data_IF_404769351857
#
_entry.id   IF_404769351857
#
_cell.length_a   1.000
_cell.length_b   1.000
_cell.length_c   1.000
_cell.angle_alpha   90.00
_cell.angle_beta   90.00
_cell.angle_gamma   90.00
#
_symmetry.space_group_name_H-M   'P 1'
#
loop_
_entity.id
_entity.type
_entity.pdbx_description
1 polymer ?
#
# COMPACT_ATOMS: atom_id res chain seq x y z
N UNK A 1 5.09 24.20 73.61
CA UNK A 1 4.27 24.99 72.65
C UNK A 1 4.95 25.53 71.78
N UNK A 2 4.41 25.25 70.49
CA UNK A 2 4.75 26.12 69.65
C UNK A 2 3.99 26.43 68.51
N UNK A 3 2.65 27.47 68.92
CA UNK A 3 1.67 27.50 68.13
C UNK A 3 1.99 27.98 66.81
N UNK A 4 1.48 27.04 65.74
CA UNK A 4 1.86 27.44 64.30
C UNK A 4 1.30 28.66 64.33
N UNK A 5 1.39 29.83 64.07
CA UNK A 5 1.19 30.92 63.54
C UNK A 5 -0.07 31.32 62.64
N UNK A 6 -1.26 31.89 63.56
CA UNK A 6 -2.69 31.50 62.52
C UNK A 6 -2.33 32.20 60.66
N UNK A 7 -1.14 32.39 60.37
CA UNK A 7 -1.13 32.50 59.11
C UNK A 7 -0.44 31.78 58.55
N UNK A 8 0.52 30.87 59.34
CA UNK A 8 0.88 30.02 58.47
C UNK A 8 -0.04 28.45 58.45
N UNK A 9 -0.94 28.45 59.44
CA UNK A 9 -1.98 27.66 59.01
C UNK A 9 -3.11 27.89 57.83
N UNK A 10 -2.94 29.44 57.65
CA UNK A 10 -4.49 29.82 56.36
C UNK A 10 -3.06 29.39 55.30
N UNK A 11 -1.98 29.96 55.20
CA UNK A 11 -1.08 29.44 53.95
C UNK A 11 -0.77 28.69 53.56
N UNK A 12 -0.78 27.02 54.17
CA UNK A 12 -1.05 25.98 54.01
C UNK A 12 -2.12 25.41 53.48
N UNK A 13 -3.55 25.45 54.41
CA UNK A 13 -4.63 25.63 54.05
C UNK A 13 -4.74 26.28 52.11
N UNK A 14 -4.60 27.61 51.97
CA UNK A 14 -4.90 28.21 50.62
C UNK A 14 -3.74 27.13 49.37
N UNK A 15 -2.11 26.56 50.01
CA UNK A 15 -1.56 25.90 49.20
C UNK A 15 -2.21 24.63 48.76
N UNK A 16 -3.20 24.31 50.02
CA UNK A 16 -3.79 22.71 49.86
C UNK A 16 -4.96 22.68 48.68
N UNK A 17 -5.87 23.90 49.07
CA UNK A 17 -6.87 24.15 48.32
C UNK A 17 -6.44 24.49 46.63
N UNK A 18 -5.37 24.68 46.66
CA UNK A 18 -4.79 25.24 44.81
C UNK A 18 -4.45 24.01 44.72
N UNK A 19 -3.57 23.32 45.05
CA UNK A 19 -3.21 21.84 44.67
C UNK A 19 -4.26 20.84 44.70
N UNK A 20 -5.60 20.59 45.08
CA UNK A 20 -6.88 20.22 45.20
C UNK A 20 -7.47 20.42 43.67
N UNK A 21 -7.15 21.84 43.57
CA UNK A 21 -7.67 22.15 42.45
C UNK A 21 -7.05 21.65 40.75
N UNK A 22 -6.22 21.69 41.06
CA UNK A 22 -4.86 20.71 39.88
C UNK A 22 -5.21 19.39 39.82
N UNK A 23 -5.84 19.02 41.02
CA UNK A 23 -5.54 17.43 40.65
C UNK A 23 -7.32 17.10 40.59
N UNK A 24 -7.95 17.72 40.57
CA UNK A 24 -9.64 17.93 39.89
C UNK A 24 -9.35 18.26 38.61
N UNK A 25 -8.40 19.04 38.16
CA UNK A 25 -8.62 19.45 36.62
C UNK A 25 -7.86 18.39 35.69
N UNK A 26 -6.78 17.76 36.33
CA UNK A 26 -6.43 16.83 35.51
C UNK A 26 -7.20 15.36 35.87
N UNK A 27 -7.95 15.14 36.92
CA UNK A 27 -9.05 14.22 36.72
C UNK A 27 -9.77 14.52 35.33
N UNK A 28 -10.79 15.71 35.51
CA UNK A 28 -11.78 16.22 34.32
C UNK A 28 -10.98 16.10 33.04
N UNK A 29 -9.78 16.49 32.91
CA UNK A 29 -8.97 16.05 31.52
C UNK A 29 -9.19 14.58 31.31
N UNK A 30 -8.85 13.76 32.04
CA UNK A 30 -8.72 12.15 32.10
C UNK A 30 -10.07 11.72 31.38
N UNK A 31 -11.32 11.90 32.30
CA UNK A 31 -12.73 11.41 32.11
C UNK A 31 -12.97 12.24 30.58
N UNK A 32 -12.52 13.40 30.16
CA UNK A 32 -12.85 13.96 28.61
C UNK A 32 -11.98 13.08 27.51
N UNK A 33 -11.09 12.48 27.76
CA UNK A 33 -9.97 11.84 27.01
C UNK A 33 -9.33 12.91 25.70
N UNK A 34 -9.21 13.86 26.40
CA UNK A 34 -8.24 15.07 26.28
C UNK A 34 -6.72 14.15 25.45
N UNK A 35 -5.87 15.08 24.90
CA UNK A 35 -4.59 13.98 24.34
C UNK A 35 -3.43 14.31 25.26
N UNK A 36 -3.40 15.16 26.41
CA UNK A 36 -2.32 15.34 27.46
C UNK A 36 -2.96 15.22 28.87
N UNK A 37 -3.95 14.18 28.81
CA UNK A 37 -4.71 14.20 30.14
C UNK A 37 -3.53 13.19 31.12
N UNK A 38 -2.85 12.41 30.82
CA UNK A 38 -2.43 11.44 31.42
C UNK A 38 -1.14 12.46 31.92
N UNK A 39 -0.59 13.19 31.38
CA UNK A 39 0.27 14.16 31.97
C UNK A 39 0.07 15.45 33.38
N UNK A 40 -1.74 15.85 32.37
CA UNK A 40 -1.86 16.53 33.78
C UNK A 40 -2.20 16.21 34.94
N UNK A 41 -2.76 14.71 34.87
CA UNK A 41 -2.96 14.03 35.70
C UNK A 41 -1.88 13.30 36.98
N UNK A 42 -1.15 12.92 35.85
CA UNK A 42 0.52 12.65 36.81
C UNK A 42 1.16 13.81 37.35
N UNK A 43 1.23 15.17 37.41
CA UNK A 43 1.56 16.46 37.78
C UNK A 43 0.54 16.73 38.50
N UNK A 44 -0.84 16.54 38.81
CA UNK A 44 -1.68 16.69 40.09
C UNK A 44 -2.04 15.60 41.10
N UNK A 45 -1.58 14.42 40.40
CA UNK A 45 -1.28 13.23 41.61
C UNK A 45 0.12 13.73 42.33
N UNK A 46 1.48 13.68 41.74
CA UNK A 46 2.82 13.99 42.26
C UNK A 46 2.68 15.30 43.15
N UNK A 47 1.68 16.46 43.15
CA UNK A 47 2.01 17.62 43.66
C UNK A 47 0.30 17.45 44.97
N UNK A 48 -0.41 16.24 45.11
CA UNK A 48 -1.37 15.60 46.12
C UNK A 48 0.07 15.28 46.58
N UNK A 49 0.53 14.33 46.57
CA UNK A 49 1.69 13.38 47.39
C UNK A 49 2.96 14.62 47.83
N UNK A 50 3.03 15.80 47.48
CA UNK A 50 4.20 16.49 48.08
C UNK A 50 3.27 16.83 49.44
N UNK A 51 1.60 17.40 49.30
CA UNK A 51 1.75 17.97 50.16
C UNK A 51 0.58 16.76 51.27
N UNK A 52 0.54 15.86 51.33
CA UNK A 52 0.73 14.61 51.98
C UNK A 52 2.02 14.33 52.93
N UNK A 53 3.13 14.72 52.04
CA UNK A 53 4.54 14.60 52.48
C UNK A 53 4.45 16.09 53.63
N UNK A 54 4.43 17.25 53.17
CA UNK A 54 4.11 18.41 54.22
C UNK A 54 3.20 18.34 55.32
N UNK A 55 2.01 17.50 55.04
CA UNK A 55 1.10 17.23 56.27
C UNK A 55 1.54 16.14 57.07
N UNK A 56 2.21 15.52 56.78
CA UNK A 56 3.06 14.35 57.64
C UNK A 56 3.93 14.88 58.52
N UNK A 57 4.71 16.27 58.17
CA UNK A 57 5.59 16.91 59.28
C UNK A 57 4.72 18.24 59.73
N UNK A 58 3.07 18.78 59.79
CA UNK A 58 2.59 19.43 60.30
C UNK A 58 1.99 18.60 61.46
N UNK A 59 1.64 19.91 62.81
CA UNK A 59 1.10 18.64 63.56
C UNK A 59 -0.80 19.08 63.16
N UNK A 60 -1.45 17.64 63.62
CA UNK A 60 -2.78 17.87 63.43
C UNK A 60 -3.46 18.94 63.90
N UNK A 61 -4.36 19.83 63.49
CA UNK A 61 -5.50 21.20 63.96
C UNK A 61 -6.56 19.98 64.68
N UNK A 62 -6.06 19.87 65.88
CA UNK A 62 -7.09 19.74 67.37
C UNK A 62 -8.05 20.42 67.53
N UNK A 63 -8.71 20.80 67.36
CA UNK A 63 -10.29 21.15 68.78
C UNK A 63 -11.26 20.57 68.51
N UNK A 64 -12.24 19.97 67.05
CA UNK A 64 -13.59 20.08 67.22
C UNK A 64 -14.30 18.98 67.39
N UNK A 65 -13.78 17.88 67.75
CA UNK A 65 -13.86 16.29 67.77
C UNK A 65 -14.56 16.31 69.43
N UNK A 66 -14.10 16.93 70.15
CA UNK A 66 -14.24 16.84 71.94
C UNK A 66 -15.35 17.06 72.13
N UNK A 67 -16.73 18.18 71.35
CA UNK A 67 -17.54 18.55 71.75
C UNK A 67 -19.00 17.37 71.74
N UNK A 68 -18.58 16.25 71.01
CA UNK A 68 -19.68 15.52 70.65
C UNK A 68 -19.35 14.24 71.70
N UNK A 69 -18.97 14.01 72.36
CA UNK A 69 -19.29 12.90 73.25
C UNK A 69 -19.47 13.27 74.83
N UNK A 70 -19.77 14.74 74.78
CA UNK A 70 -20.23 14.47 76.40
C UNK A 70 -21.38 14.88 76.61
N UNK A 71 -22.22 14.58 75.51
CA UNK A 71 -23.54 14.78 75.55
C UNK A 71 -24.86 13.39 75.68
N UNK A 72 -24.09 12.61 76.39
CA UNK A 72 -25.00 10.84 76.20
C UNK A 72 -25.11 10.37 77.82
N UNK A 73 -24.98 10.90 78.50
CA UNK A 73 -25.35 10.32 80.49
C UNK A 73 -26.20 11.13 80.85
N UNK A 74 -27.48 11.36 80.67
CA UNK A 74 -28.29 12.22 80.88
C UNK A 74 -29.81 11.29 80.72
N UNK A 75 -29.81 10.12 80.87
CA UNK A 75 -31.14 9.44 80.70
C UNK A 75 -31.42 7.87 81.53
N UNK A 76 -30.91 7.60 82.82
CA UNK A 76 -31.13 6.57 83.60
C UNK A 76 -31.25 7.26 85.18
N UNK A 77 -32.72 6.93 85.43
CA UNK A 77 -33.19 6.86 86.97
C UNK A 77 -34.73 6.68 86.93
N UNK A 78 -35.04 5.56 87.05
CA UNK A 78 -36.14 5.59 87.53
C UNK A 78 -37.40 4.42 86.91
N UNK A 79 -37.15 3.05 88.09
CA UNK A 79 -37.82 1.61 87.79
C UNK A 79 -39.70 1.86 88.41
N UNK A 80 -40.37 1.16 87.97
CA UNK A 80 -41.50 0.66 88.43
C UNK A 80 -42.57 0.02 87.83
N UNK A 81 -42.60 -1.72 88.58
CA UNK A 81 -43.33 -2.64 88.57
C UNK A 81 -44.82 -2.63 87.10
N UNK A 82 -44.59 -3.80 86.00
CA UNK A 82 -45.55 -4.20 84.89
C UNK A 82 -44.81 -4.35 84.33
N UNK A 83 -44.58 -5.71 83.42
CA UNK A 83 -43.53 -6.06 82.63
C UNK A 83 -43.53 -5.05 81.34
N UNK A 84 -42.69 -3.59 81.15
CA UNK A 84 -43.20 -2.51 80.37
C UNK A 84 -42.75 -3.20 79.07
N UNK A 85 -41.25 -4.18 78.84
CA UNK A 85 -40.81 -4.90 78.23
C UNK A 85 -41.85 -5.31 76.87
N UNK A 86 -42.49 -6.29 77.32
CA UNK A 86 -43.96 -6.91 76.54
C UNK A 86 -44.76 -5.98 76.19
N UNK A 87 -45.25 -5.05 76.76
CA UNK A 87 -46.13 -3.62 76.52
C UNK A 87 -45.33 -2.86 75.32
N UNK A 88 -44.28 -2.13 76.04
CA UNK A 88 -43.40 -1.64 74.69
C UNK A 88 -42.93 -2.63 73.87
N UNK A 89 -43.05 -3.62 73.92
CA UNK A 89 -42.70 -4.71 72.48
C UNK A 89 -44.10 -4.67 71.67
N UNK A 90 -45.36 -5.07 72.34
CA UNK A 90 -46.38 -5.32 71.46
C UNK A 90 -47.09 -3.61 71.24
N UNK A 91 -46.53 -2.70 71.93
CA UNK A 91 -46.98 -1.00 71.61
C UNK A 91 -45.87 -0.70 70.28
N UNK A 92 -44.45 -1.34 70.50
CA UNK A 92 -43.67 -1.21 69.17
C UNK A 92 -44.18 -1.67 68.03
N UNK A 93 -44.76 -3.15 68.21
CA UNK A 93 -44.91 -3.56 66.66
C UNK A 93 -46.70 -3.23 66.39
N UNK A 94 -47.51 -2.29 67.56
CA UNK A 94 -48.35 -1.84 66.88
C UNK A 94 -48.42 -0.48 66.27
N UNK A 95 -47.09 0.27 67.29
CA UNK A 95 -46.91 1.66 66.59
C UNK A 95 -45.66 1.98 65.62
N UNK A 96 -45.18 0.69 65.15
CA UNK A 96 -44.23 0.51 64.30
C UNK A 96 -45.13 -0.43 62.92
N UNK A 97 -46.28 -0.23 63.54
CA UNK A 97 -47.42 -0.61 61.81
C UNK A 97 -46.87 -2.36 61.33
N UNK A 98 -46.13 -3.21 61.98
CA UNK A 98 -46.21 -4.16 61.33
C UNK A 98 -47.57 -5.20 61.36
N UNK A 99 -48.03 -4.61 60.92
CA UNK A 99 -49.67 -5.38 60.49
C UNK A 99 -49.25 -6.39 58.61
N UNK A 100 -49.59 -7.30 59.19
CA UNK A 100 -49.74 -8.93 57.94
C UNK A 100 -49.33 -8.12 56.33
N UNK A 101 -50.21 -7.28 56.49
CA UNK A 101 -50.20 -6.24 55.09
C UNK A 101 -49.26 -5.73 54.93
N UNK A 102 -48.37 -4.68 55.74
CA UNK A 102 -47.24 -4.49 55.94
C UNK A 102 -45.77 -5.24 55.87
N UNK A 103 -46.23 -6.24 55.94
CA UNK A 103 -45.12 -7.48 55.98
C UNK A 103 -45.21 -7.70 54.35
N UNK A 104 -45.98 -8.06 53.92
CA UNK A 104 -46.46 -8.14 52.65
C UNK A 104 -45.73 -7.84 51.53
N UNK A 105 -46.28 -5.84 51.91
CA UNK A 105 -45.50 -5.14 51.30
C UNK A 105 -44.06 -5.31 51.60
N UNK A 106 -43.86 -5.41 52.34
CA UNK A 106 -42.18 -5.79 52.59
C UNK A 106 -41.28 -6.95 52.17
N UNK A 107 -42.52 -7.70 51.93
CA UNK A 107 -41.65 -8.98 51.32
C UNK A 107 -42.24 -9.02 49.72
N UNK A 108 -43.16 -7.77 48.95
CA UNK A 108 -42.99 -7.41 47.76
C UNK A 108 -42.08 -6.33 47.37
N UNK A 109 -41.86 -5.90 48.04
CA UNK A 109 -40.75 -4.98 48.24
C UNK A 109 -39.38 -5.49 47.81
N UNK A 110 -39.06 -6.72 48.47
CA UNK A 110 -37.90 -7.72 48.48
C UNK A 110 -38.27 -8.64 46.98
N UNK A 111 -39.20 -8.73 46.59
CA UNK A 111 -39.63 -9.68 45.74
C UNK A 111 -38.91 -8.21 44.37
N UNK A 112 -39.81 -7.66 44.32
CA UNK A 112 -39.35 -5.92 43.58
C UNK A 112 -37.62 -6.19 43.64
N UNK A 113 -36.95 -5.69 44.59
CA UNK A 113 -35.19 -5.75 44.73
C UNK A 113 -34.86 -6.98 43.98
N UNK A 114 -35.43 -7.89 44.67
CA UNK A 114 -34.68 -9.18 44.08
C UNK A 114 -34.54 -9.73 42.43
N UNK A 115 -36.18 -9.05 41.87
CA UNK A 115 -35.96 -8.82 40.41
C UNK A 115 -35.03 -7.74 39.53
N UNK A 116 -35.37 -6.16 40.41
CA UNK A 116 -34.12 -5.26 40.13
C UNK A 116 -32.59 -5.64 39.65
N UNK A 117 -32.74 -6.28 40.81
CA UNK A 117 -31.21 -6.77 41.14
C UNK A 117 -30.80 -7.89 40.11
N UNK A 118 -31.57 -9.26 39.73
CA UNK A 118 -31.56 -9.94 38.89
C UNK A 118 -31.50 -9.28 37.23
N UNK A 119 -32.17 -8.00 37.08
CA UNK A 119 -32.58 -6.84 35.66
C UNK A 119 -30.97 -6.45 35.70
N UNK A 120 -30.76 -5.73 36.77
CA UNK A 120 -29.22 -5.86 36.73
C UNK A 120 -27.99 -5.94 36.54
N UNK A 121 -27.97 -7.54 37.00
CA UNK A 121 -27.29 -8.50 36.81
C UNK A 121 -27.05 -9.03 34.91
N UNK A 122 -28.46 -8.80 34.51
CA UNK A 122 -28.90 -8.93 32.83
C UNK A 122 -27.99 -7.84 31.99
N UNK A 123 -28.15 -6.32 32.60
CA UNK A 123 -27.82 -4.94 31.79
C UNK A 123 -26.79 -5.26 32.13
N UNK A 124 -25.85 -5.93 33.03
CA UNK A 124 -24.32 -5.62 33.25
C UNK A 124 -24.10 -6.51 32.24
N UNK A 125 -24.45 -8.12 31.96
CA UNK A 125 -24.11 -8.55 31.02
C UNK A 125 -24.68 -8.18 29.15
N UNK A 126 -25.26 -7.31 28.95
CA UNK A 126 -25.96 -6.04 28.03
C UNK A 126 -25.17 -5.10 27.86
N UNK A 127 -24.18 -4.59 28.77
CA UNK A 127 -23.24 -3.32 28.57
C UNK A 127 -21.99 -4.42 27.65
N UNK A 128 -21.48 -5.40 28.72
CA UNK A 128 -20.19 -6.31 28.49
C UNK A 128 -20.48 -6.86 26.99
N UNK A 129 -21.41 -7.24 26.76
CA UNK A 129 -21.93 -7.50 24.83
C UNK A 129 -21.96 -6.14 24.04
N UNK A 130 -22.74 -5.07 24.27
CA UNK A 130 -22.57 -3.80 23.98
C UNK A 130 -21.12 -3.18 23.58
N UNK A 131 -20.40 -3.41 24.29
CA UNK A 131 -19.01 -3.15 24.53
C UNK A 131 -17.58 -3.77 23.36
N UNK A 132 -18.56 -5.44 23.67
CA UNK A 132 -17.79 -5.85 22.83
C UNK A 132 -18.28 -5.62 21.01
N UNK A 133 -19.40 -5.67 20.95
CA UNK A 133 -20.30 -5.70 19.50
C UNK A 133 -19.59 -4.16 19.20
N UNK A 134 -19.24 -3.21 20.30
CA UNK A 134 -18.95 -1.85 19.72
C UNK A 134 -17.37 -1.99 18.99
N UNK A 135 -16.63 -3.31 20.09
CA UNK A 135 -15.28 -3.69 19.54
C UNK A 135 -15.13 -4.45 18.28
N UNK A 136 -16.26 -5.22 17.64
CA UNK A 136 -16.48 -5.74 16.70
C UNK A 136 -16.86 -5.05 15.55
N UNK A 137 -17.55 -4.17 15.87
CA UNK A 137 -17.98 -3.37 14.95
C UNK A 137 -16.65 -2.44 14.27
N UNK A 138 -16.02 -2.06 15.34
CA UNK A 138 -14.56 -0.85 14.98
C UNK A 138 -13.76 -1.87 14.04
N UNK A 139 -13.58 -2.99 14.41
CA UNK A 139 -12.67 -3.99 13.71
C UNK A 139 -12.97 -4.66 12.28
N UNK A 140 -14.72 -4.99 12.38
CA UNK A 140 -15.64 -4.93 10.93
C UNK A 140 -15.26 -3.74 10.33
N UNK A 141 -15.12 -2.76 10.30
CA UNK A 141 -15.17 -1.23 10.06
C UNK A 141 -13.53 -1.15 9.11
N UNK A 142 -12.67 -1.40 10.00
CA UNK A 142 -11.38 -1.74 9.55
C UNK A 142 -11.27 -2.47 8.38
N UNK A 143 -11.79 -3.90 8.37
CA UNK A 143 -11.64 -5.14 7.51
C UNK A 143 -12.46 -4.54 6.02
N UNK A 144 -13.60 -3.67 6.14
CA UNK A 144 -14.61 -3.31 5.00
C UNK A 144 -13.35 -1.81 4.43
N UNK A 145 -12.55 -1.30 5.10
CA UNK A 145 -11.68 -0.21 4.68
C UNK A 145 -10.68 -1.03 3.92
N UNK A 146 -9.85 -2.29 4.43
CA UNK A 146 -8.95 -3.46 3.86
C UNK A 146 -9.68 -3.70 2.46
N UNK A 147 -11.02 -4.44 2.52
CA UNK A 147 -11.52 -4.58 1.42
C UNK A 147 -11.48 -4.14 0.30
N UNK A 148 -12.18 -2.71 0.69
CA UNK A 148 -12.07 -1.61 -0.08
C UNK A 148 -10.94 -1.54 -1.10
N UNK A 149 -10.05 -1.11 -0.14
CA UNK A 149 -8.78 -0.99 -0.47
C UNK A 149 -7.98 -1.66 -1.62
N UNK A 150 -8.18 -3.28 -1.16
CA UNK A 150 -7.63 -4.44 -2.08
C UNK A 150 -8.91 -4.89 -3.43
N UNK A 151 -10.18 -4.14 -3.39
CA UNK A 151 -11.01 -4.45 -4.35
C UNK A 151 -10.55 -3.60 -5.23
N UNK A 152 -10.34 -2.26 -5.09
CA UNK A 152 -9.96 -1.15 -5.85
C UNK A 152 -8.56 -1.69 -6.95
N UNK A 153 -7.78 -1.71 -5.53
CA UNK A 153 -6.31 -2.46 -6.26
C UNK A 153 -6.54 -3.66 -7.44
N UNK A 154 -7.58 -4.65 -7.05
CA UNK A 154 -7.63 -5.80 -7.84
C UNK A 154 -8.67 -5.17 -8.97
N UNK A 155 -9.24 -4.03 -9.02
CA UNK A 155 -9.76 -3.64 -10.01
C UNK A 155 -8.88 -2.72 -10.93
N UNK A 156 -7.75 -2.17 -10.62
CA UNK A 156 -6.31 -1.65 -11.45
C UNK A 156 -5.71 -2.81 -12.03
N UNK A 157 -5.52 -4.09 -11.37
CA UNK A 157 -4.77 -4.99 -11.68
C UNK A 157 -5.65 -5.64 -12.81
N UNK A 158 -7.15 -5.70 -12.62
CA UNK A 158 -7.94 -6.01 -13.84
C UNK A 158 -7.35 -5.07 -14.90
N UNK A 159 -7.32 -4.05 -15.07
CA UNK A 159 -7.40 -2.95 -16.01
C UNK A 159 -5.81 -3.18 -16.66
N UNK A 160 -4.79 -3.13 -15.50
CA UNK A 160 -3.41 -3.58 -16.19
C UNK A 160 -3.15 -4.95 -16.51
N UNK A 161 -3.83 -5.49 -16.57
CA UNK A 161 -4.01 -7.28 -16.92
C UNK A 161 -4.51 -7.48 -18.34
N UNK A 162 -5.54 -6.55 -18.89
CA UNK A 162 -6.10 -6.06 -19.65
C UNK A 162 -4.91 -5.71 -20.92
N UNK A 163 -4.55 -4.66 -20.56
CA UNK A 163 -3.62 -3.84 -20.99
C UNK A 163 -2.11 -4.51 -21.52
N UNK A 164 -1.76 -5.29 -20.24
CA UNK A 164 -0.95 -6.27 -20.68
C UNK A 164 -1.51 -7.58 -21.88
N UNK A 165 -2.75 -7.93 -21.40
CA UNK A 165 -2.96 -8.79 -22.32
C UNK A 165 -2.88 -8.39 -24.11
N UNK A 166 -3.73 -6.88 -24.04
CA UNK A 166 -3.40 -6.51 -25.55
C UNK A 166 -2.62 -6.11 -26.38
N UNK A 167 -1.02 -5.75 -25.09
CA UNK A 167 -0.13 -5.56 -25.44
C UNK A 167 0.67 -7.03 -26.29
N UNK A 168 0.41 -8.43 -25.28
CA UNK A 168 0.95 -9.54 -25.63
C UNK A 168 0.38 -9.92 -26.84
N UNK A 169 -0.48 -9.32 -27.41
CA UNK A 169 -1.57 -9.91 -28.52
C UNK A 169 -0.94 -9.34 -30.14
N UNK A 170 -0.55 -7.85 -30.17
CA UNK A 170 0.12 -6.88 -30.68
C UNK A 170 1.52 -7.70 -30.94
N UNK A 171 2.22 -7.94 -29.89
CA UNK A 171 3.46 -8.63 -29.44
C UNK A 171 3.41 -10.00 -30.36
N UNK A 172 2.74 -10.87 -30.08
CA UNK A 172 2.62 -11.99 -31.07
C UNK A 172 2.10 -11.67 -32.50
N UNK A 173 1.64 -10.77 -33.31
CA UNK A 173 0.95 -10.31 -34.39
C UNK A 173 2.65 -9.82 -35.13
N UNK A 174 3.16 -8.92 -34.21
CA UNK A 174 4.45 -8.52 -35.04
C UNK A 174 5.73 -10.09 -34.74
N UNK A 175 5.88 -11.15 -33.53
CA UNK A 175 6.66 -12.62 -34.19
C UNK A 175 5.96 -12.59 -34.85
N UNK A 176 4.66 -13.17 -35.40
CA UNK A 176 4.43 -13.64 -36.82
C UNK A 176 4.62 -12.90 -37.81
N UNK A 177 4.81 -11.96 -37.78
CA UNK A 177 5.13 -10.86 -39.24
C UNK A 177 6.68 -11.70 -39.45
N UNK A 178 7.54 -11.02 -38.13
CA UNK A 178 8.62 -11.25 -38.04
C UNK A 178 9.67 -12.72 -38.57
N UNK A 179 8.55 -13.77 -38.18
CA UNK A 179 8.50 -15.23 -38.67
C UNK A 179 8.44 -15.51 -39.86
N UNK A 180 7.34 -14.38 -40.88
CA UNK A 180 6.95 -14.37 -41.90
C UNK A 180 7.83 -14.07 -42.74
N UNK A 181 8.20 -12.58 -42.42
CA UNK A 181 10.02 -11.95 -43.45
C UNK A 181 11.08 -12.82 -42.98
N UNK A 182 11.50 -13.41 -42.07
CA UNK A 182 12.71 -14.30 -42.19
C UNK A 182 12.43 -15.38 -42.86
N UNK A 183 10.83 -16.14 -42.98
CA UNK A 183 10.81 -17.10 -43.96
C UNK A 183 10.82 -16.42 -45.46
N UNK A 184 10.38 -15.65 -45.65
CA UNK A 184 11.01 -14.78 -47.25
C UNK A 184 12.34 -14.59 -46.99
N UNK A 185 13.06 -14.10 -46.45
CA UNK A 185 14.49 -13.95 -46.15
C UNK A 185 15.17 -15.21 -46.83
N UNK A 186 14.52 -16.04 -45.90
CA UNK A 186 15.58 -17.24 -46.08
C UNK A 186 15.16 -17.75 -47.61
N UNK A 187 14.00 -18.05 -47.77
CA UNK A 187 13.47 -17.44 -49.65
C UNK A 187 14.40 -17.26 -50.72
N UNK A 188 14.22 -15.55 -50.19
CA UNK A 188 15.66 -14.76 -51.11
C UNK A 188 16.59 -15.04 -51.11
N UNK A 189 17.13 -15.58 -50.25
CA UNK A 189 18.83 -15.94 -50.06
C UNK A 189 19.02 -17.76 -51.02
N UNK A 190 17.86 -18.56 -50.39
CA UNK A 190 17.83 -19.89 -51.79
C UNK A 190 17.61 -19.50 -53.14
N UNK A 191 17.14 -18.32 -53.51
CA UNK A 191 17.12 -18.07 -54.94
C UNK A 191 18.22 -17.17 -55.10
N UNK A 192 18.92 -16.34 -54.11
CA UNK A 192 20.29 -15.41 -54.50
C UNK A 192 21.12 -16.67 -54.89
N UNK A 193 21.29 -17.53 -53.53
CA UNK A 193 21.98 -18.79 -54.21
C UNK A 193 21.84 -19.26 -55.79
N UNK A 194 20.30 -19.54 -55.91
CA UNK A 194 20.18 -20.14 -57.16
C UNK A 194 20.72 -19.39 -58.08
N UNK A 195 20.45 -18.00 -58.02
CA UNK A 195 20.67 -16.66 -59.05
C UNK A 195 22.29 -16.50 -58.86
N UNK A 196 22.92 -16.44 -58.46
CA UNK A 196 24.57 -16.67 -58.02
C UNK A 196 24.77 -18.04 -59.00
N UNK A 197 24.55 -18.95 -58.76
CA UNK A 197 24.95 -20.83 -59.23
C UNK A 197 24.50 -20.09 -60.79
N UNK A 198 23.11 -19.49 -61.52
CA UNK A 198 22.63 -19.08 -62.67
C UNK A 198 24.07 -18.27 -63.61
N UNK A 199 24.34 -17.05 -62.70
CA UNK A 199 25.40 -15.79 -63.29
C UNK A 199 26.49 -17.07 -63.37
N UNK A 200 27.13 -17.60 -61.93
CA UNK A 200 28.59 -18.44 -62.78
C UNK A 200 28.54 -19.07 -63.94
N UNK A 201 26.99 -19.91 -64.30
CA UNK A 201 26.98 -20.34 -65.41
C UNK A 201 27.18 -20.08 -66.94
N UNK A 202 26.18 -19.11 -66.46
CA UNK A 202 26.46 -17.45 -67.92
C UNK A 202 27.90 -17.13 -67.53
N UNK A 203 28.51 -16.78 -66.80
CA UNK A 203 30.35 -15.92 -66.81
C UNK A 203 30.98 -17.58 -67.47
N UNK A 204 31.15 -18.31 -66.90
CA UNK A 204 31.71 -19.53 -67.28
C UNK A 204 31.14 -19.75 -68.79
N UNK A 205 30.17 -20.06 -69.22
CA UNK A 205 30.11 -19.70 -70.99
C UNK A 205 30.24 -18.72 -71.24
N UNK A 206 30.46 -17.13 -70.69
CA UNK A 206 31.02 -16.14 -71.74
C UNK A 206 32.65 -16.16 -71.54
N UNK A 207 32.94 -16.42 -70.36
CA UNK A 207 34.52 -16.91 -70.55
C UNK A 207 34.83 -18.18 -71.91
N UNK A 208 33.77 -19.15 -72.14
CA UNK A 208 34.35 -19.92 -72.86
C UNK A 208 34.45 -19.35 -74.49
N UNK A 209 32.90 -18.23 -74.37
CA UNK A 209 32.91 -17.40 -75.88
C UNK A 209 33.77 -16.60 -76.19
N UNK A 210 34.32 -15.92 -75.13
CA UNK A 210 35.24 -14.58 -75.20
C UNK A 210 36.98 -15.64 -75.34
N UNK A 211 37.07 -16.75 -75.15
CA UNK A 211 38.51 -17.08 -75.27
C UNK A 211 38.05 -17.70 -77.34
N UNK A 212 37.13 -18.62 -77.37
CA UNK A 212 36.71 -19.10 -78.64
C UNK A 212 37.07 -17.56 -79.34
N UNK A 213 35.74 -16.75 -79.54
CA UNK A 213 36.22 -15.30 -79.99
C UNK A 213 38.04 -14.50 -80.32
N UNK A 214 38.64 -14.79 -79.34
CA UNK A 214 39.98 -14.76 -79.21
C UNK A 214 40.59 -15.66 -79.75
N UNK A 215 40.39 -16.96 -79.92
CA UNK A 215 41.04 -17.77 -80.97
C UNK A 215 41.11 -17.15 -82.49
N UNK A 216 39.81 -17.22 -82.46
CA UNK A 216 39.08 -16.88 -83.94
C UNK A 216 39.70 -15.59 -84.66
N UNK A 217 39.58 -14.49 -83.57
CA UNK A 217 40.17 -13.51 -84.30
C UNK A 217 41.69 -13.45 -84.00
N UNK A 218 42.26 -13.92 -83.55
CA UNK A 218 44.10 -14.70 -83.93
C UNK A 218 44.17 -14.97 -85.15
N UNK A 219 43.42 -16.16 -85.73
CA UNK A 219 43.10 -16.80 -86.88
C UNK A 219 42.80 -15.67 -88.11
N UNK A 220 42.25 -14.70 -87.32
CA UNK A 220 41.68 -14.02 -88.64
C UNK A 220 42.47 -12.86 -88.94
N UNK A 221 43.59 -12.38 -87.75
CA UNK A 221 44.54 -11.22 -88.01
C UNK A 221 45.63 -12.31 -89.06
N UNK A 222 45.85 -13.73 -88.80
CA UNK A 222 46.45 -14.26 -89.50
C UNK A 222 46.18 -14.19 -91.52
N UNK A 223 44.73 -14.85 -91.62
CA UNK A 223 44.28 -14.54 -92.73
C UNK A 223 43.99 -12.96 -93.12
N UNK A 224 43.95 -12.00 -92.79
CA UNK A 224 44.30 -10.47 -93.11
C UNK A 224 45.84 -10.56 -93.46
N UNK A 225 46.59 -11.29 -92.85
CA UNK A 225 47.93 -10.61 -92.91
C UNK A 225 48.30 -11.35 -94.51
N UNK A 226 48.07 -13.10 -94.69
CA UNK A 226 48.04 -13.81 -96.20
C UNK A 226 47.24 -13.12 -97.10
N UNK A 227 45.91 -12.50 -97.22
CA UNK A 227 45.13 -11.66 -98.02
C UNK A 227 45.98 -10.14 -98.13
N UNK A 228 46.73 -9.24 -97.26
CA UNK A 228 47.67 -8.53 -97.37
C UNK A 228 48.70 -9.02 -98.08
N UNK A 229 49.35 -10.06 -98.06
CA UNK A 229 50.67 -10.61 -98.43
C UNK A 229 50.05 -10.92 -100.25
N UNK A 230 48.79 -11.54 -100.08
CA UNK A 230 48.26 -11.73 -101.73
C UNK A 230 47.83 -10.65 -102.95
N UNK A 231 47.27 -9.51 -101.82
CA UNK A 231 46.83 -8.61 -102.57
C UNK A 231 48.12 -7.48 -103.12
N UNK A 232 49.38 -7.40 -102.05
CA UNK A 232 50.51 -6.88 -102.33
C UNK A 232 51.21 -7.60 -103.65
N UNK A 233 51.10 -9.16 -103.65
CA UNK A 233 51.69 -9.86 -104.83
C UNK A 233 50.74 -9.95 -106.48
N UNK A 234 49.46 -9.35 -106.45
CA UNK A 234 48.70 -9.15 -107.10
C UNK A 234 48.79 -7.25 -107.63
N UNK A 235 49.26 -6.74 -107.03
CA UNK A 235 49.19 -4.98 -106.94
C UNK A 235 50.45 -5.36 -107.65
N UNK A 236 51.81 -5.87 -107.51
CA UNK A 236 52.84 -6.17 -108.22
C UNK A 236 53.15 -6.85 -109.59
N UNK A 237 52.14 -7.69 -109.51
CA UNK A 237 52.25 -8.57 -110.43
C UNK A 237 51.21 -7.46 -111.79
N UNK A 238 50.19 -6.92 -111.38
CA UNK A 238 49.32 -5.53 -112.22
C UNK A 238 50.11 -4.74 -112.79
N UNK A 239 51.51 -3.96 -111.28
CA UNK A 239 52.28 -2.89 -111.94
C UNK A 239 53.30 -3.68 -113.29
N UNK A 240 53.45 -4.93 -113.25
CA UNK A 240 54.50 -5.77 -114.27
C UNK A 240 53.53 -5.33 -115.83
N UNK A 241 52.17 -6.58 -115.52
CA UNK A 241 51.66 -5.81 -116.59
C UNK A 241 51.06 -4.52 -117.01
N UNK A 242 51.19 -3.58 -116.43
CA UNK A 242 51.01 -2.19 -117.09
C UNK A 242 52.32 -1.65 -117.30
N UNK A 243 53.32 -2.36 -117.00
CA UNK A 243 55.40 -2.19 -117.52
C UNK A 243 54.60 -2.37 -118.63
N UNK A 244 54.39 -3.84 -118.82
CA UNK A 244 54.51 -4.48 -119.91
C UNK A 244 53.63 -4.15 -121.38
N UNK A 245 51.92 -3.33 -120.83
CA UNK A 245 51.29 -2.79 -121.59
C UNK A 245 52.53 -1.60 -122.26
N UNK A 246 52.62 -0.46 -120.67
CA UNK A 246 53.19 0.75 -121.31
C UNK A 246 54.85 -0.02 -122.55
N UNK A 247 55.13 -0.14 -122.20
CA UNK A 247 56.79 -0.87 -122.89
C UNK A 247 55.80 -1.47 -124.11
N UNK A 248 55.17 -2.26 -124.55
CA UNK A 248 54.17 -2.54 -125.80
C UNK A 248 53.45 -0.93 -126.51
N UNK A 249 53.05 -0.36 -125.79
CA UNK A 249 52.13 0.86 -126.59
C UNK A 249 53.38 1.90 -127.19
N UNK A 250 54.30 2.05 -125.72
CA UNK A 250 55.49 2.68 -126.34
C UNK A 250 56.58 2.28 -127.73
N UNK A 251 56.72 0.89 -127.57
CA UNK A 251 56.96 0.09 -128.79
C UNK A 251 55.56 0.36 -130.26
N UNK A 252 54.68 0.21 -129.79
CA UNK A 252 53.67 0.88 -130.74
C UNK A 252 53.51 2.13 -131.52
N UNK A 253 53.48 2.96 -130.66
CA UNK A 253 53.43 4.17 -131.07
C UNK A 253 54.92 4.77 -131.59
N UNK A 254 56.15 4.38 -130.96
CA UNK A 254 57.43 4.66 -131.87
C UNK A 254 57.66 4.33 -133.28
N UNK A 255 56.67 4.88 -134.50
CA UNK A 255 57.19 5.14 -135.74
C UNK A 255 56.80 6.33 -136.32
#
# INVERSE_FOLDING_TARGET
MAGVSKSTERLVNVIVCMGAAVVIFGAWQKITHQALADFFLTAGLITEAVIFVVYAFLPPPGSEMHAIAEALPKLAGGASSGNPAIDKMDQMFHEADITPANLARLSDGFKKLGSTVNNIADVSDVVKTTADYTAKTKEVTVALDQMKNVYQGAASTVSSFNSAADSTKQFHEQVQVLTKNLGSLNAIYELELQDTNNHLKAMNSFYGNLVQASQTMQGSVDDAKKAHEQISKLAGNLSHLNTIYGNMLTAMQGR
#
